data_IF_343338253238
#
_entry.id   IF_343338253238
#
_cell.length_a   1.000
_cell.length_b   1.000
_cell.length_c   1.000
_cell.angle_alpha   90.00
_cell.angle_beta   90.00
_cell.angle_gamma   90.00
#
_symmetry.space_group_name_H-M   'P 1'
#
loop_
_entity.id
_entity.type
_entity.pdbx_description
1 polymer ?
#
# COMPACT_ATOMS: atom_id res chain seq x y z
N UNK A 1 -9.84 10.30 12.29
CA UNK A 1 -11.36 8.94 12.76
C UNK A 1 -12.61 9.27 12.48
N UNK A 2 -12.76 10.08 13.95
CA UNK A 2 -14.18 10.35 14.06
C UNK A 2 -14.94 11.38 13.42
N UNK A 3 -14.17 12.17 12.58
CA UNK A 3 -14.77 12.87 11.45
C UNK A 3 -15.64 12.50 10.69
N UNK A 4 -14.79 11.75 10.05
CA UNK A 4 -14.62 10.69 8.98
C UNK A 4 -16.09 9.89 8.90
N UNK A 5 -16.29 8.87 9.98
CA UNK A 5 -17.41 8.63 10.41
C UNK A 5 -18.37 9.05 10.49
N UNK A 6 -18.41 10.62 11.17
CA UNK A 6 -19.90 11.46 11.22
C UNK A 6 -20.35 12.09 10.27
N UNK A 7 -19.01 11.98 8.89
CA UNK A 7 -19.81 12.70 7.60
C UNK A 7 -20.21 11.94 7.01
N UNK A 8 -19.87 10.51 6.78
CA UNK A 8 -20.82 9.10 6.39
C UNK A 8 -22.18 9.09 6.67
N UNK A 9 -22.26 9.18 8.44
CA UNK A 9 -23.37 8.70 8.77
C UNK A 9 -24.52 10.04 8.79
N UNK A 10 -23.83 11.44 8.56
CA UNK A 10 -24.58 12.45 8.45
C UNK A 10 -25.03 12.44 7.14
N UNK A 11 -23.82 12.31 6.32
CA UNK A 11 -24.62 13.06 4.41
C UNK A 11 -25.62 11.16 4.02
N UNK A 12 -25.43 10.31 4.48
CA UNK A 12 -26.27 9.38 4.20
C UNK A 12 -25.72 8.53 2.64
N UNK A 13 -24.60 9.20 2.16
CA UNK A 13 -23.73 8.65 1.05
C UNK A 13 -23.38 7.06 1.03
N UNK A 14 -23.54 6.42 -0.36
CA UNK A 14 -23.12 5.34 -0.11
C UNK A 14 -21.34 6.12 -0.75
N UNK A 15 -20.15 5.23 0.02
CA UNK A 15 -18.68 5.54 -0.61
C UNK A 15 -18.87 4.36 -1.22
N UNK A 16 -18.73 5.27 -2.75
CA UNK A 16 -18.28 3.68 -3.94
C UNK A 16 -16.68 3.22 -4.05
N UNK A 17 -15.80 4.42 -4.26
CA UNK A 17 -14.51 4.66 -4.28
C UNK A 17 -13.91 5.10 -2.71
N UNK A 18 -12.53 4.74 -2.23
CA UNK A 18 -12.04 5.26 -1.38
C UNK A 18 -10.46 5.05 -2.05
N UNK A 19 -9.62 6.33 -2.09
CA UNK A 19 -8.20 6.08 -2.36
C UNK A 19 -8.02 6.72 -0.48
N UNK A 20 -6.60 5.63 -0.44
CA UNK A 20 -6.21 6.14 1.30
C UNK A 20 -4.69 6.30 0.85
N UNK A 21 -4.01 7.36 0.82
CA UNK A 21 -2.62 7.85 0.99
C UNK A 21 -1.79 8.30 2.61
N UNK A 22 -0.71 7.77 2.32
CA UNK A 22 0.17 8.36 3.57
C UNK A 22 -0.33 7.82 4.64
N UNK A 23 -1.12 6.69 4.65
CA UNK A 23 -1.79 6.17 5.96
C UNK A 23 -1.06 5.44 6.78
N UNK A 24 -1.10 5.73 8.48
CA UNK A 24 -0.42 5.66 9.07
C UNK A 24 -1.43 5.40 10.24
N UNK A 25 -2.06 4.20 9.51
CA UNK A 25 -3.27 3.99 10.97
C UNK A 25 -3.28 2.32 11.80
N UNK A 26 -3.19 2.19 12.62
CA UNK A 26 -2.98 0.67 13.33
C UNK A 26 -3.88 -0.03 12.87
N UNK A 27 -3.50 -1.66 12.17
CA UNK A 27 -4.18 -2.29 11.95
C UNK A 27 -5.60 -2.31 12.25
N UNK A 28 -5.64 -2.09 13.79
CA UNK A 28 -7.66 -2.33 14.21
C UNK A 28 -8.30 -1.18 13.61
N UNK A 29 -8.01 0.32 13.48
CA UNK A 29 -8.09 1.19 13.39
C UNK A 29 -8.46 0.96 12.09
N UNK A 30 -7.77 0.65 11.10
CA UNK A 30 -7.67 0.91 9.49
C UNK A 30 -9.35 -0.83 9.66
N UNK A 31 -8.96 -1.32 10.21
CA UNK A 31 -10.29 -2.63 9.64
C UNK A 31 -11.56 -2.17 10.22
N UNK A 32 -11.59 -1.22 11.51
CA UNK A 32 -13.15 -0.31 11.68
C UNK A 32 -13.12 0.40 10.87
N UNK A 33 -12.52 1.49 10.10
CA UNK A 33 -12.29 2.19 9.15
C UNK A 33 -13.26 1.17 7.59
N UNK A 34 -12.73 0.22 7.47
CA UNK A 34 -13.39 -0.57 6.49
C UNK A 34 -14.89 -1.16 6.52
N UNK A 35 -14.61 -1.73 7.76
CA UNK A 35 -16.45 -1.97 8.42
C UNK A 35 -17.40 -1.01 8.55
N UNK A 36 -16.78 0.49 8.06
CA UNK A 36 -18.13 1.26 8.04
C UNK A 36 -17.97 1.69 6.36
N UNK A 37 -17.54 1.06 5.69
CA UNK A 37 -17.76 1.18 4.33
C UNK A 37 -18.23 0.02 3.40
N UNK A 38 -18.89 -0.76 3.96
CA UNK A 38 -18.88 -2.23 2.94
C UNK A 38 -19.26 -2.33 2.01
N UNK A 39 -20.01 -1.20 1.01
CA UNK A 39 -20.33 -1.21 0.28
C UNK A 39 -19.28 -0.51 -0.93
N UNK A 40 -18.05 -0.50 -0.61
CA UNK A 40 -17.35 0.01 -1.24
C UNK A 40 -16.73 -0.63 -2.20
N UNK A 41 -16.53 -0.53 -3.52
CA UNK A 41 -16.47 -1.20 -5.27
C UNK A 41 -14.71 -0.74 -5.86
N UNK A 42 -14.27 0.64 -5.60
CA UNK A 42 -13.20 0.48 -5.32
C UNK A 42 -12.14 0.74 -4.01
N UNK A 43 -11.19 0.37 -4.18
CA UNK A 43 -10.26 0.76 -3.18
C UNK A 43 -8.83 0.69 -3.33
N UNK A 44 -8.38 1.34 -3.27
CA UNK A 44 -7.06 1.70 -3.33
C UNK A 44 -6.14 2.03 -1.96
N UNK A 45 -4.97 1.65 -1.43
CA UNK A 45 -4.11 1.93 -0.71
C UNK A 45 -2.65 2.03 -1.07
N UNK A 46 -2.22 3.39 -0.60
CA UNK A 46 -0.73 3.54 -1.28
C UNK A 46 -0.19 3.66 0.21
N UNK A 47 0.46 2.77 0.54
CA UNK A 47 1.45 2.39 1.95
C UNK A 47 2.80 2.86 1.29
N UNK A 48 2.55 4.30 1.71
CA UNK A 48 4.28 4.63 1.63
C UNK A 48 4.98 4.55 2.77
N UNK A 49 6.40 4.07 3.18
CA UNK A 49 6.59 4.12 4.14
C UNK A 49 7.25 4.90 5.07
N UNK A 50 6.71 5.93 5.81
CA UNK A 50 6.49 6.79 6.14
C UNK A 50 7.80 7.65 6.89
N UNK A 51 8.45 6.68 7.42
CA UNK A 51 10.05 6.34 8.21
C UNK A 51 10.67 5.05 8.09
N UNK A 52 12.07 5.51 7.32
CA UNK A 52 12.90 4.63 7.66
C UNK A 52 13.66 4.88 8.73
N UNK A 53 12.56 4.67 9.88
CA UNK A 53 12.67 4.56 11.44
C UNK A 53 13.29 3.00 11.70
N UNK A 54 14.76 3.46 11.82
CA UNK A 54 15.75 1.85 12.03
C UNK A 54 15.43 1.41 13.23
N UNK A 55 14.84 2.16 14.33
CA UNK A 55 14.48 1.51 15.72
C UNK A 55 13.10 1.02 15.69
N UNK A 56 12.24 1.00 14.26
CA UNK A 56 10.89 -0.19 14.36
C UNK A 56 10.76 -0.77 13.15
N UNK A 57 11.96 -1.79 12.41
CA UNK A 57 11.82 -2.57 11.73
C UNK A 57 10.26 -3.14 11.76
N UNK A 58 9.22 -3.46 12.83
CA UNK A 58 8.62 -4.20 12.70
C UNK A 58 6.91 -3.18 12.44
N UNK A 59 6.78 -2.21 12.01
CA UNK A 59 5.64 -1.91 11.70
C UNK A 59 4.96 -2.83 10.44
N UNK A 60 3.73 -3.57 11.06
CA UNK A 60 2.95 -4.22 10.17
C UNK A 60 2.30 -3.23 9.56
N UNK A 61 2.23 -3.88 7.93
CA UNK A 61 2.04 -2.89 7.00
C UNK A 61 -0.12 -3.35 7.01
N UNK A 62 -0.55 -2.02 6.55
CA UNK A 62 -1.96 -1.68 6.51
C UNK A 62 -2.58 -2.61 6.30
N UNK A 63 -2.27 -3.38 5.03
CA UNK A 63 -3.06 -4.82 4.23
C UNK A 63 -1.86 -5.60 4.93
N UNK A 64 -2.08 -6.52 5.43
CA UNK A 64 -1.59 -8.06 5.83
C UNK A 64 -2.34 -8.87 6.21
N UNK A 65 -1.95 -10.30 6.09
CA UNK A 65 -2.90 -11.39 6.36
C UNK A 65 -4.15 -11.27 7.02
N UNK A 66 -4.01 -10.93 8.09
CA UNK A 66 -5.75 -10.62 8.70
C UNK A 66 -6.72 -9.60 8.45
N UNK A 67 -6.33 -9.30 7.24
CA UNK A 67 -7.06 -8.17 6.19
C UNK A 67 -7.49 -9.14 5.13
N UNK A 68 -6.66 -9.21 4.96
CA UNK A 68 -6.57 -10.16 3.65
C UNK A 68 -7.56 -11.25 3.50
N UNK A 69 -7.93 -11.68 5.02
CA UNK A 69 -8.25 -13.19 5.81
C UNK A 69 -10.21 -12.76 5.92
N UNK A 70 -10.19 -11.70 6.31
CA UNK A 70 -11.07 -11.02 6.47
C UNK A 70 -11.95 -10.86 5.01
N UNK A 71 -11.21 -10.78 4.45
CA UNK A 71 -11.90 -10.15 2.60
C UNK A 71 -12.22 -11.38 2.30
N UNK A 72 -11.96 -12.58 3.06
CA UNK A 72 -12.07 -14.40 2.28
C UNK A 72 -13.89 -14.50 2.41
N UNK A 73 -14.30 -14.98 1.06
CA UNK A 73 -15.52 -15.35 1.37
C UNK A 73 -15.42 -16.66 1.63
N UNK A 74 -15.78 -16.98 3.12
CA UNK A 74 -16.16 -18.66 3.54
C UNK A 74 -18.13 -19.22 3.82
N UNK A 75 -17.90 -20.51 3.33
CA UNK A 75 -19.04 -20.98 3.55
C UNK A 75 -20.10 -20.49 3.41
N UNK A 76 -20.07 -19.91 1.62
CA UNK A 76 -21.15 -19.06 1.15
C UNK A 76 -21.86 -17.73 2.00
N UNK A 77 -21.08 -17.11 2.81
CA UNK A 77 -21.83 -16.07 3.51
C UNK A 77 -20.30 -14.86 2.77
N UNK A 78 -21.06 -13.42 2.63
CA UNK A 78 -20.46 -12.38 2.51
C UNK A 78 -19.06 -12.25 3.04
N UNK A 79 -17.90 -11.68 2.83
CA UNK A 79 -16.78 -11.70 3.39
C UNK A 79 -17.02 -10.62 4.45
N UNK A 80 -16.51 -10.40 5.84
CA UNK A 80 -16.66 -9.13 6.74
C UNK A 80 -16.12 -8.09 6.43
N UNK A 81 -14.98 -8.11 5.46
CA UNK A 81 -14.62 -6.99 4.56
C UNK A 81 -14.93 -6.47 3.59
N UNK A 82 -15.39 -5.08 3.04
CA UNK A 82 -15.73 -4.82 1.64
C UNK A 82 -16.46 -5.82 0.72
N UNK A 83 -17.82 -6.06 1.22
CA UNK A 83 -18.59 -7.52 0.50
C UNK A 83 -18.73 -6.88 -1.13
N UNK A 84 -18.74 -5.78 -1.36
CA UNK A 84 -19.15 -5.10 -3.04
C UNK A 84 -17.56 -5.11 -3.68
N UNK A 85 -16.60 -4.92 -3.10
CA UNK A 85 -15.26 -4.87 -4.26
C UNK A 85 -15.00 -5.68 -5.15
N UNK A 86 -15.13 -4.82 -5.93
CA UNK A 86 -14.23 -4.88 -7.13
C UNK A 86 -12.88 -4.63 -7.99
N UNK A 87 -12.47 -3.59 -7.40
CA UNK A 87 -11.02 -2.44 -7.61
C UNK A 87 -10.52 -2.88 -6.43
N UNK A 88 -9.24 -3.80 -6.36
CA UNK A 88 -8.44 -2.97 -5.22
C UNK A 88 -7.28 -3.30 -5.91
N UNK A 89 -6.51 -2.01 -5.37
CA UNK A 89 -4.81 -1.50 -5.97
C UNK A 89 -4.22 -1.59 -4.56
N UNK A 90 -3.13 -2.05 -4.24
CA UNK A 90 -2.55 -2.14 -3.14
C UNK A 90 -0.92 -1.61 -3.55
N UNK A 91 -0.25 -0.70 -3.23
CA UNK A 91 0.73 0.15 -3.18
C UNK A 91 1.35 0.47 -2.33
N UNK A 92 2.88 0.12 -2.31
CA UNK A 92 3.65 0.13 -1.49
C UNK A 92 4.25 -0.67 -0.46
N UNK A 93 5.12 -0.67 0.45
CA UNK A 93 5.89 -2.20 1.00
C UNK A 93 4.76 -3.52 1.27
N UNK A 94 4.78 -4.50 0.17
CA UNK A 94 3.63 -5.60 0.91
C UNK A 94 4.22 -6.67 1.68
N UNK A 95 3.42 -6.96 2.67
CA UNK A 95 3.82 -7.76 3.88
C UNK A 95 2.82 -8.70 4.05
N UNK A 96 2.54 -9.79 3.23
CA UNK A 96 1.41 -10.58 3.16
C UNK A 96 2.30 -12.03 2.80
N UNK A 97 1.27 -13.34 3.38
CA UNK A 97 1.74 -14.44 2.53
C UNK A 97 0.89 -14.63 0.98
N UNK A 98 1.92 -14.85 0.15
CA UNK A 98 1.52 -15.01 -1.17
C UNK A 98 -0.12 -16.27 -1.33
N UNK A 99 -0.07 -17.25 -0.82
CA UNK A 99 -1.15 -18.00 -0.56
C UNK A 99 -2.47 -16.78 0.36
N UNK A 100 -2.52 -16.87 0.88
CA UNK A 100 -3.59 -15.77 1.64
C UNK A 100 -4.22 -15.32 0.32
N UNK A 101 -3.59 -14.40 -0.08
CA UNK A 101 -3.58 -13.79 -1.31
C UNK A 101 -4.50 -14.43 -2.14
N UNK A 102 -4.33 -15.32 -2.64
CA UNK A 102 -4.53 -16.20 -4.22
C UNK A 102 -5.83 -17.00 -3.39
N UNK A 103 -6.01 -17.11 -2.18
CA UNK A 103 -7.47 -17.45 -1.43
C UNK A 103 -8.20 -16.38 -1.54
N UNK A 104 -7.67 -15.19 -1.02
CA UNK A 104 -8.77 -14.13 -1.05
C UNK A 104 -8.92 -13.55 -2.42
N UNK A 105 -8.13 -14.01 -3.11
CA UNK A 105 -8.70 -13.62 -4.92
C UNK A 105 -9.47 -14.89 -5.31
N UNK A 106 -9.47 -16.20 -4.85
CA UNK A 106 -10.10 -17.23 -5.89
C UNK A 106 -11.62 -17.03 -5.04
N UNK A 107 -11.52 -16.87 -3.83
CA UNK A 107 -13.03 -16.65 -3.44
C UNK A 107 -13.62 -15.78 -3.10
N UNK A 108 -13.41 -14.44 -4.61
CA UNK A 108 -14.19 -13.14 -4.41
C UNK A 108 -13.89 -12.88 -6.09
N UNK A 109 -13.29 -13.41 -6.78
CA UNK A 109 -12.99 -13.62 -8.57
C UNK A 109 -14.77 -13.89 -9.16
N UNK A 110 -15.38 -15.16 -8.61
CA UNK A 110 -16.67 -15.53 -8.64
C UNK A 110 -17.28 -15.16 -7.77
N UNK A 111 -18.04 -13.80 -6.89
CA UNK A 111 -18.87 -13.15 -8.04
C UNK A 111 -18.15 -11.26 -8.33
N UNK A 112 -17.38 -11.22 -7.95
CA UNK A 112 -17.08 -9.74 -7.89
C UNK A 112 -16.30 -8.78 -8.12
N UNK A 113 -14.53 -9.95 -7.81
CA UNK A 113 -13.26 -9.12 -8.09
C UNK A 113 -13.20 -9.21 -9.41
N UNK A 114 -12.89 -8.00 -9.77
CA UNK A 114 -12.58 -7.63 -11.50
C UNK A 114 -11.03 -7.34 -11.67
N UNK A 115 -10.55 -6.59 -10.39
CA UNK A 115 -9.43 -5.71 -11.31
C UNK A 115 -8.14 -6.02 -9.32
N UNK A 116 -6.96 -6.52 -9.40
CA UNK A 116 -6.36 -6.34 -8.53
C UNK A 116 -5.00 -5.49 -9.59
N UNK A 117 -4.46 -5.13 -8.59
CA UNK A 117 -2.97 -4.34 -9.24
C UNK A 117 -2.40 -4.29 -7.72
N UNK A 118 -1.02 -4.70 -7.58
CA UNK A 118 0.28 -5.25 -7.10
C UNK A 118 1.21 -4.09 -7.83
N UNK A 119 1.74 -2.95 -6.60
CA UNK A 119 2.60 -2.01 -7.01
C UNK A 119 3.63 -2.20 -5.79
N UNK A 120 4.98 -2.91 -5.85
CA UNK A 120 5.34 -3.17 -5.41
C UNK A 120 6.51 -2.04 -5.53
N UNK A 121 7.27 -1.51 -3.84
CA UNK A 121 8.51 -1.19 -3.61
C UNK A 121 8.99 -1.96 -3.13
N UNK A 122 10.74 -1.63 -3.28
CA UNK A 122 12.45 -2.38 -3.11
C UNK A 122 12.24 -2.82 -1.24
N UNK A 123 11.20 -2.73 -0.70
CA UNK A 123 11.10 -2.81 0.76
C UNK A 123 9.82 -4.11 0.95
N UNK A 124 9.52 -4.76 -0.28
CA UNK A 124 8.09 -5.56 0.01
C UNK A 124 8.63 -7.00 0.48
N UNK A 125 8.38 -8.03 1.07
CA UNK A 125 8.62 -9.24 1.79
C UNK A 125 8.20 -9.51 0.50
N UNK A 126 6.99 -9.63 -0.12
CA UNK A 126 5.87 -10.94 -1.02
C UNK A 126 7.16 -10.21 -2.12
N UNK A 127 7.50 -11.79 -2.65
CA UNK A 127 8.35 -12.37 -3.77
C UNK A 127 6.89 -12.53 -4.76
N UNK A 128 6.48 -11.64 -5.61
CA UNK A 128 5.87 -12.14 -6.90
C UNK A 128 6.70 -12.44 -8.10
N UNK A 129 6.92 -13.59 -8.16
CA UNK A 129 7.52 -14.35 -9.02
C UNK A 129 6.33 -15.22 -10.00
N UNK A 130 7.13 -15.52 -11.55
CA UNK A 130 6.28 -16.35 -12.23
C UNK A 130 5.33 -17.59 -11.68
N UNK A 131 5.67 -18.12 -10.95
CA UNK A 131 4.26 -19.21 -10.36
C UNK A 131 3.36 -18.31 -9.43
N UNK A 132 3.71 -17.52 -8.51
CA UNK A 132 2.55 -16.41 -8.06
C UNK A 132 1.73 -15.42 -9.25
N UNK A 133 2.43 -14.87 -10.34
CA UNK A 133 1.59 -14.57 -11.20
C UNK A 133 0.94 -15.03 -12.00
N UNK A 134 1.13 -16.79 -12.51
CA UNK A 134 0.89 -17.74 -12.87
C UNK A 134 -0.48 -17.72 -12.42
N UNK A 135 -0.63 -17.81 -11.40
CA UNK A 135 -1.52 -18.46 -10.73
C UNK A 135 -2.70 -17.33 -10.45
N UNK A 136 -2.34 -16.03 -9.95
CA UNK A 136 -3.51 -14.74 -10.18
C UNK A 136 -4.07 -14.67 -11.35
N UNK A 137 -3.04 -14.74 -12.23
CA UNK A 137 -3.68 -14.69 -14.30
C UNK A 137 -4.66 -15.95 -14.49
N UNK A 138 -4.56 -17.05 -13.77
CA UNK A 138 -5.46 -18.03 -14.18
C UNK A 138 -6.74 -18.23 -13.41
N UNK A 139 -6.51 -17.10 -12.08
CA UNK A 139 -7.71 -16.86 -11.88
C UNK A 139 -8.57 -15.58 -12.07
N UNK A 140 -7.78 -14.34 -12.15
CA UNK A 140 -9.26 -13.01 -12.77
C UNK A 140 -8.46 -12.90 -14.49
N UNK A 141 -8.00 -14.13 -14.89
CA UNK A 141 -7.54 -13.21 -16.23
C UNK A 141 -6.62 -12.54 -16.14
N UNK A 142 -5.64 -12.46 -17.76
CA UNK A 142 -4.43 -11.56 -18.01
C UNK A 142 -4.95 -10.10 -17.83
N UNK A 143 -6.11 -9.66 -18.04
CA UNK A 143 -6.39 -7.95 -17.67
C UNK A 143 -7.23 -8.26 -16.44
N UNK A 144 -7.38 -9.09 -15.44
CA UNK A 144 -8.20 -9.05 -14.21
C UNK A 144 -5.93 -8.86 -13.00
N UNK A 145 -5.27 -8.99 -13.45
CA UNK A 145 -4.64 -9.18 -12.41
C UNK A 145 -2.81 -8.31 -13.37
N UNK A 146 -2.91 -7.06 -12.77
CA UNK A 146 -1.30 -6.52 -13.21
C UNK A 146 -0.69 -6.63 -12.08
N UNK A 147 0.50 -6.66 -12.33
CA UNK A 147 1.44 -6.07 -11.41
C UNK A 147 2.70 -4.90 -11.62
N UNK A 148 3.67 -4.15 -11.04
CA UNK A 148 4.52 -3.59 -11.15
C UNK A 148 5.63 -3.20 -9.67
N UNK A 149 6.52 -3.13 -10.73
CA UNK A 149 7.98 -2.62 -9.10
C UNK A 149 8.14 -1.56 -9.50
N UNK A 150 8.44 -1.03 -8.65
CA UNK A 150 9.11 0.43 -8.50
C UNK A 150 10.91 0.59 -7.86
N UNK A 151 11.49 0.03 -8.47
CA UNK A 151 12.82 0.10 -7.81
C UNK A 151 13.02 1.54 -7.00
N UNK A 152 13.15 1.69 -5.74
CA UNK A 152 13.41 2.78 -4.33
C UNK A 152 13.90 3.78 -5.20
N UNK A 153 13.26 5.05 -5.45
CA UNK A 153 14.02 6.44 -6.21
C UNK A 153 14.61 7.26 -4.79
N UNK A 154 14.56 6.34 -3.82
CA UNK A 154 15.57 7.46 -2.67
C UNK A 154 16.97 7.15 -3.14
N UNK A 155 17.29 6.10 -3.61
CA UNK A 155 18.75 6.54 -3.62
C UNK A 155 19.60 7.04 -4.96
N UNK A 156 18.22 7.79 -5.88
CA UNK A 156 18.68 8.89 -5.94
C UNK A 156 19.05 10.46 -5.45
N UNK A 157 17.70 10.86 -4.46
CA UNK A 157 17.87 11.90 -3.60
C UNK A 157 18.99 11.53 -2.96
N UNK A 158 19.39 10.52 -2.32
CA UNK A 158 20.84 10.41 -1.86
C UNK A 158 21.78 10.89 -1.85
N UNK A 159 21.66 10.58 -3.00
CA UNK A 159 23.04 11.19 -4.19
C UNK A 159 22.87 12.22 -3.95
N UNK A 160 22.38 12.91 -4.44
CA UNK A 160 22.00 14.10 -4.61
C UNK A 160 22.18 15.15 -3.01
N UNK A 161 21.58 14.86 -2.68
CA UNK A 161 21.58 15.66 -0.68
C UNK A 161 22.96 15.33 -0.65
N UNK A 162 23.75 14.05 -0.72
CA UNK A 162 25.30 14.43 -0.09
C UNK A 162 26.15 14.89 -1.10
N UNK A 163 25.72 15.44 -2.50
CA UNK A 163 27.05 15.99 -3.41
C UNK A 163 26.38 17.32 -3.04
N UNK A 164 25.34 17.78 -3.13
CA UNK A 164 24.86 19.19 -2.33
C UNK A 164 25.65 19.65 -1.07
N UNK A 165 25.65 18.08 -0.13
CA UNK A 165 26.28 18.40 0.95
C UNK A 165 28.02 19.06 0.60
N UNK A 166 28.19 18.34 -0.08
CA UNK A 166 29.85 18.10 -0.16
C UNK A 166 29.93 19.49 -0.83
N UNK A 167 29.39 20.15 -2.01
CA UNK A 167 29.69 21.65 -2.74
C UNK A 167 29.43 22.18 -1.61
N UNK A 168 29.08 22.21 -1.19
CA UNK A 168 28.33 23.44 0.19
C UNK A 168 29.79 23.54 0.85
N UNK A 169 30.55 22.79 1.80
CA UNK A 169 31.08 22.33 2.61
C UNK A 169 32.75 22.86 1.52
N UNK A 170 32.59 22.48 0.21
CA UNK A 170 33.78 22.98 -0.83
C UNK A 170 33.38 24.59 -1.16
N UNK A 171 32.71 24.76 -0.85
CA UNK A 171 32.17 26.68 -1.28
C UNK A 171 32.09 27.27 -0.38
N UNK A 172 32.33 26.71 1.33
CA UNK A 172 32.70 27.56 2.46
C UNK A 172 34.34 27.42 2.83
N UNK A 173 35.10 26.59 2.13
CA UNK A 173 36.05 26.20 2.66
C UNK A 173 37.14 27.41 1.85
N UNK A 174 36.42 27.80 0.13
CA UNK A 174 37.04 28.38 -0.51
C UNK A 174 36.70 30.00 -0.41
N UNK A 175 35.94 30.63 0.40
CA UNK A 175 35.57 31.97 0.44
C UNK A 175 36.72 31.98 1.79
N UNK A 176 36.47 31.06 2.66
CA UNK A 176 37.59 31.86 4.32
C UNK A 176 38.58 31.71 3.66
N UNK A 177 39.46 31.84 2.78
CA UNK A 177 40.72 32.59 2.55
C UNK A 177 41.54 33.34 1.98
N UNK A 178 40.35 34.44 2.14
CA UNK A 178 40.32 35.95 1.18
C UNK A 178 40.74 37.51 2.57
N UNK A 179 40.82 37.07 3.85
CA UNK A 179 40.99 37.89 4.59
C UNK A 179 42.54 37.94 5.73
N UNK A 180 43.25 37.59 5.14
CA UNK A 180 44.69 38.00 5.34
C UNK A 180 45.73 38.58 4.22
N UNK A 181 45.41 40.04 4.49
CA UNK A 181 46.76 40.59 3.99
C UNK A 181 46.65 41.82 3.79
N UNK A 182 46.98 42.51 4.80
CA UNK A 182 47.43 44.11 5.48
C UNK A 182 48.07 44.85 4.56
#
# INVERSE_FOLDING_TARGET
MRTFTMMLERSQCVLRSLHLEYICLPQAQFVALLEKVPRLQDFTITNHNVTNDPARPDRPTTIGDTVLERMIVREGADPALLSELRVLKIDGSLHFDPEVLVEMVKSRTNPRLEHLHLHMDGKSVVDVNEPLEGRLKGIMGEKGYTWSWSADISFRKRGVLEAMGRAMEEEESRTGMSETST
#
